data_IF_276422862925
#
_entry.id   IF_276422862925
#
_cell.length_a   1.000
_cell.length_b   1.000
_cell.length_c   1.000
_cell.angle_alpha   90.00
_cell.angle_beta   90.00
_cell.angle_gamma   90.00
#
_symmetry.space_group_name_H-M   'P 1'
#
loop_
_entity.id
_entity.type
_entity.pdbx_description
1 polymer ?
#
# COMPACT_ATOMS: atom_id res chain seq x y z
N UNK A 1 -3.91 -3.12 -8.82
CA UNK A 1 -3.30 -3.70 -7.43
C UNK A 1 -3.43 -5.20 -7.24
N UNK A 2 -2.84 -5.90 -6.36
CA UNK A 2 -3.13 -7.12 -6.69
C UNK A 2 -3.10 -8.04 -5.13
N UNK A 3 -4.74 -7.46 -5.04
CA UNK A 3 -4.97 -8.40 -3.47
C UNK A 3 -4.22 -9.50 -3.25
N UNK A 4 -4.05 -10.85 -4.18
CA UNK A 4 -3.62 -12.07 -3.78
C UNK A 4 -2.52 -11.62 -3.23
N UNK A 5 -1.68 -10.65 -3.41
CA UNK A 5 0.04 -10.58 -2.89
C UNK A 5 0.02 -10.13 -1.44
N UNK A 6 -1.11 -9.16 -1.39
CA UNK A 6 -1.23 -8.93 0.34
C UNK A 6 -2.15 -10.05 1.02
N UNK A 7 -2.55 -10.96 0.38
CA UNK A 7 -3.03 -11.91 1.64
C UNK A 7 -2.15 -13.02 1.78
N UNK A 8 -1.37 -13.10 0.47
CA UNK A 8 0.18 -14.45 0.76
C UNK A 8 1.00 -13.00 1.75
N UNK A 9 1.28 -12.07 1.47
CA UNK A 9 2.48 -11.66 2.24
C UNK A 9 2.06 -11.36 4.22
N UNK A 10 0.38 -11.42 4.49
CA UNK A 10 -0.59 -11.76 5.66
C UNK A 10 -0.74 -12.96 5.92
N UNK A 11 -0.98 -13.20 4.98
CA UNK A 11 -0.87 -15.04 5.21
C UNK A 11 -2.67 -15.33 5.61
N UNK A 12 -3.13 -14.51 4.99
CA UNK A 12 -4.29 -14.43 5.55
C UNK A 12 -5.28 -16.02 4.39
N UNK A 13 -6.74 -16.50 5.09
CA UNK A 13 -7.24 -17.32 4.85
C UNK A 13 -8.33 -16.51 3.88
N UNK A 14 -9.34 -15.77 4.55
CA UNK A 14 -10.32 -14.71 4.31
C UNK A 14 -9.30 -13.90 3.08
N UNK A 15 -10.58 -13.01 2.16
CA UNK A 15 -10.53 -11.91 1.42
C UNK A 15 -9.92 -10.72 2.10
N UNK A 16 -9.19 -10.10 1.61
CA UNK A 16 -8.94 -8.69 2.23
C UNK A 16 -9.51 -7.56 1.56
N UNK A 17 -10.09 -6.94 2.71
CA UNK A 17 -10.73 -5.59 2.09
C UNK A 17 -10.15 -4.63 1.52
N UNK A 18 -10.13 -4.01 0.44
CA UNK A 18 -9.25 -2.78 -0.05
C UNK A 18 -10.20 -1.38 -0.22
N UNK A 19 -9.76 -0.81 0.29
CA UNK A 19 -10.53 0.52 -0.12
C UNK A 19 -9.69 1.49 -1.01
N UNK A 20 -10.41 2.31 -1.61
CA UNK A 20 -10.38 3.22 -2.95
C UNK A 20 -9.43 4.21 -1.78
N UNK A 21 -8.30 4.82 -1.70
CA UNK A 21 -7.30 5.87 -1.66
C UNK A 21 -6.73 6.93 -2.19
N UNK A 22 -6.56 7.89 -1.42
CA UNK A 22 -5.35 9.34 -2.13
C UNK A 22 -4.54 9.40 -0.93
N UNK A 23 -3.13 9.70 -1.39
CA UNK A 23 -1.95 10.21 -0.80
C UNK A 23 -2.04 11.30 -1.25
N UNK A 24 -1.99 13.02 -0.51
CA UNK A 24 -1.80 13.97 -0.80
C UNK A 24 -0.66 14.39 -0.74
N UNK A 25 0.44 15.40 -1.44
CA UNK A 25 1.86 15.51 -1.25
C UNK A 25 2.77 14.81 -1.64
N UNK A 26 2.09 13.42 -2.30
CA UNK A 26 3.53 12.60 -2.87
C UNK A 26 3.34 12.66 -4.28
N UNK A 27 4.34 11.85 -5.27
CA UNK A 27 4.52 11.87 -6.17
C UNK A 27 5.09 10.03 -6.60
N UNK A 28 4.30 9.36 -7.07
CA UNK A 28 5.00 7.91 -7.54
C UNK A 28 5.91 7.73 -9.02
N UNK A 29 6.93 7.54 -8.67
CA UNK A 29 7.97 7.05 -9.21
C UNK A 29 8.87 5.42 -9.23
N UNK A 30 9.87 5.33 -10.42
CA UNK A 30 10.24 4.06 -10.46
C UNK A 30 11.74 4.32 -9.20
N UNK A 31 11.60 3.27 -8.33
CA UNK A 31 13.36 3.02 -7.83
C UNK A 31 13.74 1.78 -7.96
N UNK A 32 14.14 1.78 -9.42
CA UNK A 32 14.34 0.64 -9.87
C UNK A 32 13.24 -0.33 -10.29
N UNK A 33 13.27 -1.55 -10.01
CA UNK A 33 12.03 -1.91 -10.73
C UNK A 33 10.75 -2.00 -9.62
N UNK A 34 11.19 -1.27 -8.35
CA UNK A 34 9.61 -1.27 -7.55
C UNK A 34 9.04 0.43 -7.81
N UNK A 35 7.79 0.55 -7.70
CA UNK A 35 7.19 1.65 -7.12
C UNK A 35 7.51 2.19 -5.85
N UNK A 36 8.02 3.75 -5.80
CA UNK A 36 8.39 4.23 -4.41
C UNK A 36 7.41 5.26 -4.47
N UNK A 37 6.98 5.91 -3.40
CA UNK A 37 6.32 7.47 -3.22
C UNK A 37 7.57 8.40 -2.85
N UNK A 38 7.56 9.43 -3.31
CA UNK A 38 8.45 10.87 -3.28
C UNK A 38 7.63 11.97 -3.01
N UNK A 39 8.59 12.86 -1.82
CA UNK A 39 7.51 14.05 -1.65
C UNK A 39 7.18 14.72 -3.07
N UNK A 40 6.09 15.09 -3.10
CA UNK A 40 5.77 15.64 -4.28
C UNK A 40 5.47 16.96 -4.23
N UNK A 41 5.44 17.82 -5.36
CA UNK A 41 4.94 19.11 -5.22
C UNK A 41 3.69 19.52 -4.58
N UNK A 42 3.49 20.64 -4.26
CA UNK A 42 2.20 21.26 -3.19
C UNK A 42 1.11 20.73 -4.54
N UNK A 43 0.39 19.94 -4.23
CA UNK A 43 -0.96 19.27 -5.10
C UNK A 43 -0.87 18.18 -5.52
N UNK A 44 0.19 17.62 -5.54
CA UNK A 44 0.59 16.13 -6.12
C UNK A 44 -0.29 15.15 -5.05
N UNK A 45 -0.87 14.40 -6.21
CA UNK A 45 -1.85 13.24 -5.61
C UNK A 45 -1.63 11.90 -5.72
N UNK A 46 -1.27 10.85 -5.56
CA UNK A 46 -1.23 9.63 -5.97
C UNK A 46 -2.32 9.21 -4.89
N UNK A 47 -3.22 8.22 -5.97
CA UNK A 47 -4.77 7.36 -5.65
C UNK A 47 -3.76 6.01 -6.16
N UNK A 48 -4.51 5.07 -4.96
CA UNK A 48 -4.60 3.97 -5.19
C UNK A 48 -5.60 2.61 -4.01
N UNK A 49 -5.17 2.31 -3.05
CA UNK A 49 -5.99 1.54 -2.17
C UNK A 49 -5.59 1.71 -0.70
N UNK A 50 -6.33 1.42 0.15
CA UNK A 50 -5.60 1.37 1.69
C UNK A 50 -6.28 -0.02 2.38
N UNK A 51 -5.12 -0.75 2.83
CA UNK A 51 -6.35 -2.07 4.04
C UNK A 51 -5.87 -1.57 5.35
N UNK A 52 -7.05 -1.59 6.07
CA UNK A 52 -6.89 -1.50 7.41
C UNK A 52 -6.45 -2.80 8.25
N UNK A 53 -5.29 -2.56 8.71
CA UNK A 53 -4.64 -3.64 9.45
C UNK A 53 -4.92 -3.60 10.91
N UNK A 54 -5.13 -5.11 10.89
CA UNK A 54 -6.27 -5.76 12.06
C UNK A 54 -5.10 -6.04 13.22
N UNK A 55 -4.25 -6.32 12.74
CA UNK A 55 -2.80 -6.67 14.39
C UNK A 55 -1.81 -6.11 13.84
N UNK A 56 -1.50 -6.25 15.20
CA UNK A 56 0.83 -5.83 15.22
C UNK A 56 1.11 -7.14 14.68
N UNK A 57 0.95 -8.24 14.45
CA UNK A 57 1.26 -9.01 13.69
C UNK A 57 1.54 -8.98 12.48
N UNK A 58 -0.29 -8.63 11.79
CA UNK A 58 0.26 -7.38 10.10
C UNK A 58 0.91 -6.50 10.19
N UNK A 59 1.34 -5.70 10.75
CA UNK A 59 2.08 -4.82 11.17
C UNK A 59 3.20 -4.94 10.51
N UNK A 60 3.76 -5.76 11.68
CA UNK A 60 5.04 -6.76 11.47
C UNK A 60 5.24 -7.23 10.02
N UNK A 61 4.53 -8.09 9.41
CA UNK A 61 4.83 -8.44 8.08
C UNK A 61 5.01 -7.77 6.87
N UNK A 62 4.13 -6.54 7.26
CA UNK A 62 4.04 -5.41 6.06
C UNK A 62 5.39 -4.64 6.58
N UNK A 63 6.14 -4.72 7.02
CA UNK A 63 7.59 -3.68 7.49
C UNK A 63 8.80 -4.29 6.84
N UNK A 64 8.68 -5.52 6.37
CA UNK A 64 10.21 -6.43 5.89
C UNK A 64 9.52 -6.66 4.58
#
# INVERSE_FOLDING_TARGET
>A
MRPDILKGVLGLEADVILRDAKVYGYELTNWGQYKALFDGETGSTVTGCAYLVQSVEEEYKLAY
#
